data_IF_892796040061
#
_entry.id   IF_892796040061
#
_cell.length_a   1.000
_cell.length_b   1.000
_cell.length_c   1.000
_cell.angle_alpha   90.00
_cell.angle_beta   90.00
_cell.angle_gamma   90.00
#
_symmetry.space_group_name_H-M   'P 1'
#
loop_
_entity.id
_entity.type
_entity.pdbx_description
1 polymer ?
#
# COMPACT_ATOMS: atom_id res chain seq x y z
N UNK A 1 28.70 -13.22 -4.28
CA UNK A 1 27.08 -13.53 -3.66
C UNK A 1 26.47 -14.77 -2.62
N UNK A 2 26.42 -14.73 -1.14
CA UNK A 2 26.38 -16.01 -0.53
C UNK A 2 24.65 -16.50 -0.79
N UNK A 3 25.08 -17.78 -1.06
CA UNK A 3 23.63 -18.96 -1.42
C UNK A 3 22.89 -18.60 -0.09
N UNK A 4 23.24 -19.09 1.13
CA UNK A 4 22.27 -18.16 2.12
C UNK A 4 21.31 -17.01 2.31
N UNK A 5 21.46 -15.61 1.61
CA UNK A 5 20.74 -14.91 1.18
C UNK A 5 20.43 -15.03 0.49
N UNK A 6 20.60 -15.76 -1.16
CA UNK A 6 19.63 -16.44 -2.30
C UNK A 6 18.51 -16.90 -1.74
N UNK A 7 19.10 -18.15 -0.48
CA UNK A 7 18.09 -18.90 -0.09
C UNK A 7 16.82 -18.10 0.32
N UNK A 8 16.97 -17.28 1.45
CA UNK A 8 16.35 -16.39 2.45
C UNK A 8 15.38 -15.43 1.27
N UNK A 9 15.80 -15.04 0.07
CA UNK A 9 15.13 -14.43 -0.43
C UNK A 9 13.99 -15.27 -1.56
N UNK A 10 14.44 -16.27 -1.92
CA UNK A 10 14.01 -17.62 -2.27
C UNK A 10 12.44 -17.88 -1.84
N UNK A 11 12.65 -17.84 -0.72
CA UNK A 11 11.73 -18.07 0.27
C UNK A 11 10.73 -17.56 0.78
N UNK A 12 11.18 -15.83 0.40
CA UNK A 12 10.41 -14.85 0.66
C UNK A 12 9.50 -15.06 -0.49
N UNK A 13 9.99 -14.77 -1.64
CA UNK A 13 9.61 -14.64 -3.03
C UNK A 13 8.53 -15.88 -3.39
N UNK A 14 8.62 -16.68 -2.71
CA UNK A 14 7.90 -18.29 -3.12
C UNK A 14 6.56 -17.85 -2.15
N UNK A 15 6.42 -17.53 -0.93
CA UNK A 15 5.46 -17.20 -0.22
C UNK A 15 4.30 -16.11 -1.19
N UNK A 16 5.42 -14.62 -1.31
CA UNK A 16 4.90 -14.11 -2.46
C UNK A 16 3.90 -14.22 -3.74
N UNK A 17 5.14 -14.51 -4.76
CA UNK A 17 4.31 -15.41 -5.95
C UNK A 17 3.68 -16.32 -5.82
N UNK A 18 4.07 -17.48 -4.95
CA UNK A 18 3.04 -18.67 -5.17
C UNK A 18 1.90 -18.45 -3.88
N UNK A 19 2.00 -18.18 -2.77
CA UNK A 19 1.16 -18.26 -1.88
C UNK A 19 0.56 -16.69 -1.74
N UNK A 20 0.62 -16.02 -2.28
CA UNK A 20 0.12 -14.53 -2.16
C UNK A 20 -0.04 -13.43 -1.21
N UNK A 21 1.11 -13.70 -0.42
CA UNK A 21 1.50 -12.99 0.64
C UNK A 21 2.35 -11.72 0.74
N UNK A 22 1.74 -10.74 1.29
CA UNK A 22 2.13 -9.42 0.86
C UNK A 22 3.83 -9.45 1.76
N UNK A 23 4.23 -8.18 0.31
CA UNK A 23 5.75 -8.40 0.94
C UNK A 23 5.99 -7.26 2.00
N UNK A 24 5.49 -6.58 2.64
CA UNK A 24 6.08 -5.88 3.99
C UNK A 24 5.46 -6.99 4.61
N UNK A 25 4.50 -7.78 5.39
CA UNK A 25 4.37 -8.63 5.75
C UNK A 25 5.31 -9.89 6.01
N UNK A 26 6.02 -10.06 5.33
CA UNK A 26 6.90 -11.49 4.60
C UNK A 26 8.51 -10.82 5.00
N UNK A 27 8.82 -9.41 4.63
CA UNK A 27 9.71 -8.52 5.15
C UNK A 27 9.80 -7.96 6.07
N UNK A 28 8.87 -7.78 6.97
CA UNK A 28 9.18 -7.74 8.80
C UNK A 28 9.20 -8.49 9.10
N UNK A 29 9.58 -9.88 9.44
CA UNK A 29 9.89 -11.05 9.99
C UNK A 29 11.60 -11.24 9.46
N UNK A 30 12.28 -10.28 8.94
CA UNK A 30 13.14 -10.78 7.99
C UNK A 30 14.28 -10.07 9.65
N UNK A 31 15.38 -10.60 10.02
CA UNK A 31 15.96 -10.45 11.06
C UNK A 31 16.84 -9.12 10.68
N UNK A 32 17.56 -8.46 11.85
CA UNK A 32 18.31 -7.50 11.56
C UNK A 32 19.75 -7.70 11.50
N UNK A 33 19.95 -7.95 10.61
CA UNK A 33 20.89 -8.92 9.89
C UNK A 33 22.06 -7.66 8.43
N UNK A 34 23.18 -8.07 8.84
CA UNK A 34 23.80 -7.32 8.02
C UNK A 34 23.48 -7.63 6.11
N UNK A 35 23.33 -8.47 5.99
CA UNK A 35 22.14 -9.07 4.58
C UNK A 35 20.79 -8.96 4.41
N UNK A 36 20.33 -7.82 5.54
CA UNK A 36 18.43 -7.33 5.04
C UNK A 36 18.85 -6.80 4.76
N UNK A 37 19.48 -5.04 4.19
CA UNK A 37 19.30 -4.31 2.69
C UNK A 37 19.41 -5.44 1.54
N UNK A 38 20.39 -6.20 1.39
CA UNK A 38 20.58 -6.91 0.36
C UNK A 38 19.20 -7.69 -0.17
N UNK A 39 19.13 -8.68 1.10
CA UNK A 39 17.42 -9.28 0.37
C UNK A 39 16.55 -8.56 0.11
N UNK A 40 16.26 -7.26 1.22
CA UNK A 40 15.03 -6.54 0.79
C UNK A 40 15.03 -6.20 -0.55
N UNK A 41 16.08 -5.50 -1.22
CA UNK A 41 16.50 -5.57 -2.21
C UNK A 41 16.40 -6.31 -3.68
N UNK A 42 16.77 -7.51 -3.12
CA UNK A 42 16.62 -8.89 -3.97
C UNK A 42 15.03 -9.39 -3.92
N UNK A 43 13.93 -9.29 -2.72
CA UNK A 43 12.68 -9.13 -2.80
C UNK A 43 12.33 -8.17 -3.53
N UNK A 44 12.35 -6.80 -3.15
CA UNK A 44 11.77 -6.09 -3.99
C UNK A 44 11.89 -5.88 -5.05
N UNK A 45 12.85 -5.32 -5.51
CA UNK A 45 13.51 -5.31 -7.34
C UNK A 45 13.04 -6.43 -7.60
N UNK A 46 12.90 -7.57 -7.37
CA UNK A 46 12.43 -8.87 -8.53
C UNK A 46 10.70 -8.71 -8.59
N UNK A 47 9.88 -8.28 -7.45
CA UNK A 47 8.94 -7.71 -7.36
C UNK A 47 8.48 -6.65 -8.89
N UNK A 48 9.27 -6.04 -8.44
CA UNK A 48 9.21 -4.42 -9.49
C UNK A 48 9.31 -4.52 -10.67
N UNK A 49 10.33 -5.73 -10.96
CA UNK A 49 10.62 -5.96 -12.37
C UNK A 49 9.71 -7.52 -12.93
N UNK A 50 8.66 -7.76 -12.06
CA UNK A 50 8.15 -9.10 -12.41
C UNK A 50 7.91 -9.48 -13.99
N UNK A 51 7.18 -8.34 -14.66
CA UNK A 51 6.42 -8.52 -15.75
C UNK A 51 7.71 -8.64 -16.91
N UNK A 52 8.87 -7.82 -16.41
CA UNK A 52 9.92 -7.96 -17.51
C UNK A 52 11.25 -8.86 -17.59
N UNK A 53 10.98 -9.23 -15.89
CA UNK A 53 11.37 -10.80 -15.62
C UNK A 53 11.22 -12.01 -16.21
N UNK A 54 9.60 -11.89 -16.18
CA UNK A 54 9.03 -13.27 -17.07
C UNK A 54 8.95 -12.95 -18.29
N UNK A 55 8.79 -11.70 -19.17
CA UNK A 55 9.04 -11.74 -20.91
C UNK A 55 10.71 -12.32 -21.06
N UNK A 56 11.82 -12.25 -20.24
CA UNK A 56 12.66 -12.79 -20.63
C UNK A 56 12.80 -13.79 -20.29
N UNK A 57 12.70 -14.56 -18.84
CA UNK A 57 12.12 -15.83 -19.12
C UNK A 57 11.50 -17.06 -19.77
N UNK A 58 10.16 -15.90 -20.69
CA UNK A 58 9.35 -16.85 -21.21
C UNK A 58 10.03 -16.62 -23.01
N UNK A 59 11.31 -15.80 -23.36
CA UNK A 59 12.02 -15.74 -24.28
C UNK A 59 12.70 -16.41 -24.37
N UNK A 60 13.82 -16.87 -23.41
CA UNK A 60 14.79 -17.66 -23.21
C UNK A 60 14.43 -19.10 -22.88
N UNK A 61 12.99 -19.36 -22.65
CA UNK A 61 12.88 -20.68 -22.02
C UNK A 61 11.50 -21.35 -22.74
N UNK A 62 11.53 -21.66 -24.19
CA UNK A 62 10.16 -22.43 -25.04
C UNK A 62 9.75 -23.36 -24.08
N UNK A 63 10.08 -24.19 -22.83
CA UNK A 63 9.08 -24.61 -22.14
C UNK A 63 9.01 -24.04 -20.74
N UNK A 64 7.75 -23.97 -20.07
CA UNK A 64 8.09 -22.50 -18.86
C UNK A 64 8.88 -23.43 -17.82
N UNK A 65 9.69 -23.23 -16.86
CA UNK A 65 10.30 -23.88 -16.45
C UNK A 65 9.55 -24.18 -15.08
N UNK A 66 9.93 -25.00 -14.45
CA UNK A 66 9.41 -25.33 -13.48
C UNK A 66 8.98 -24.37 -12.03
N UNK A 67 8.33 -24.15 -11.50
CA UNK A 67 7.90 -23.31 -10.39
C UNK A 67 9.03 -22.49 -9.42
N UNK A 68 9.69 -23.87 -8.71
CA UNK A 68 10.48 -23.77 -7.99
C UNK A 68 11.93 -23.15 -8.69
N UNK A 69 11.89 -23.62 -9.67
CA UNK A 69 13.45 -22.86 -10.84
C UNK A 69 13.06 -21.46 -10.96
N UNK A 70 11.58 -21.15 -11.64
CA UNK A 70 11.20 -20.11 -12.39
C UNK A 70 11.59 -18.82 -11.15
N UNK A 71 11.32 -19.69 -9.78
CA UNK A 71 12.00 -18.36 -9.09
C UNK A 71 13.34 -17.91 -8.26
N UNK A 72 14.11 -18.84 -9.04
CA UNK A 72 15.50 -18.66 -8.56
C UNK A 72 16.10 -18.09 -9.97
N UNK A 73 15.50 -18.40 -10.86
CA UNK A 73 15.56 -17.64 -12.48
C UNK A 73 15.23 -16.10 -12.37
N UNK A 74 14.28 -15.92 -11.69
CA UNK A 74 14.29 -14.61 -11.18
C UNK A 74 14.69 -13.36 -10.58
N UNK A 75 14.98 -13.89 -9.32
CA UNK A 75 15.83 -13.57 -8.19
C UNK A 75 17.26 -13.47 -9.12
N UNK A 76 17.68 -14.10 -9.74
CA UNK A 76 19.34 -14.10 -10.60
C UNK A 76 19.36 -13.48 -11.81
N UNK A 77 17.77 -13.14 -12.07
CA UNK A 77 18.14 -12.31 -13.58
C UNK A 77 17.60 -11.07 -12.69
N UNK A 78 17.45 -10.50 -12.03
CA UNK A 78 17.01 -8.95 -11.15
C UNK A 78 18.29 -8.68 -10.46
N UNK A 79 19.09 -9.71 -10.05
CA UNK A 79 20.19 -9.11 -9.87
C UNK A 79 21.76 -9.27 -10.74
N UNK A 80 21.38 -9.63 -12.21
CA UNK A 80 22.37 -9.50 -12.87
C UNK A 80 21.96 -8.67 -13.96
N UNK A 81 20.96 -7.91 -13.87
CA UNK A 81 20.28 -6.86 -14.01
C UNK A 81 20.61 -5.42 -13.49
N UNK A 82 20.15 -5.59 -12.29
CA UNK A 82 19.81 -4.46 -11.33
C UNK A 82 20.80 -4.28 -10.38
N UNK A 83 21.70 -5.05 -10.00
CA UNK A 83 22.68 -4.95 -8.36
C UNK A 83 24.29 -4.75 -9.52
N UNK A 84 25.09 -3.65 -8.24
CA UNK A 84 26.64 -3.92 -8.86
C UNK A 84 27.16 -4.94 -8.23
N UNK A 85 27.53 -6.11 -8.09
CA UNK A 85 27.57 -7.56 -7.74
C UNK A 85 28.27 -8.18 -9.38
N UNK A 86 29.38 -8.59 -9.55
CA UNK A 86 29.74 -9.42 -10.52
C UNK A 86 29.21 -10.77 -10.85
N UNK A 87 28.72 -10.42 -12.21
CA UNK A 87 28.05 -11.67 -12.80
C UNK A 87 28.35 -12.83 -12.63
N UNK A 88 29.73 -13.37 -12.19
CA UNK A 88 30.25 -14.74 -12.51
C UNK A 88 29.39 -15.04 -10.62
N UNK A 89 29.11 -14.27 -9.83
CA UNK A 89 29.57 -14.32 -8.27
C UNK A 89 27.74 -14.55 -8.22
N UNK A 90 26.88 -13.93 -9.11
CA UNK A 90 25.17 -13.91 -8.88
C UNK A 90 25.40 -15.46 -9.73
N UNK A 91 25.59 -15.75 -10.74
CA UNK A 91 25.38 -17.38 -11.46
C UNK A 91 25.84 -18.16 -10.36
N UNK A 92 27.22 -18.35 -10.14
CA UNK A 92 27.13 -19.22 -9.51
C UNK A 92 26.28 -19.65 -8.47
N UNK A 93 26.46 -18.58 -6.91
CA UNK A 93 25.55 -18.70 -6.08
C UNK A 93 24.00 -19.14 -6.51
N UNK A 94 23.23 -19.00 -7.52
CA UNK A 94 22.06 -19.01 -8.31
C UNK A 94 22.01 -20.50 -8.92
N UNK A 95 23.11 -21.17 -9.63
CA UNK A 95 23.53 -22.22 -10.14
C UNK A 95 23.08 -23.20 -8.38
N UNK A 96 23.89 -23.14 -7.63
CA UNK A 96 24.19 -23.63 -6.49
C UNK A 96 22.71 -23.58 -6.19
N UNK A 97 22.16 -22.61 -5.54
CA UNK A 97 20.97 -22.58 -4.92
C UNK A 97 19.47 -23.90 -5.57
N UNK A 98 20.28 -23.66 -7.25
CA UNK A 98 18.94 -24.64 -7.55
C UNK A 98 19.24 -26.13 -7.13
N UNK A 99 20.44 -26.22 -6.78
CA UNK A 99 21.02 -27.85 -6.26
C UNK A 99 20.56 -27.51 -5.08
N UNK A 100 20.25 -26.80 -3.84
CA UNK A 100 19.72 -26.64 -2.76
C UNK A 100 18.56 -26.56 -2.61
N UNK A 101 17.56 -26.48 -3.64
CA UNK A 101 16.09 -26.81 -4.04
C UNK A 101 15.73 -27.86 -4.24
N UNK A 102 16.74 -28.96 -4.26
CA UNK A 102 16.83 -30.30 -4.99
C UNK A 102 16.61 -30.80 -6.38
N UNK A 103 17.47 -29.56 -7.16
CA UNK A 103 16.68 -29.43 -8.61
C UNK A 103 18.39 -29.37 -9.42
N UNK A 104 18.81 -30.36 -8.74
CA UNK A 104 20.26 -30.68 -9.25
C UNK A 104 20.34 -30.68 -10.62
N UNK A 105 19.64 -31.24 -11.68
CA UNK A 105 19.45 -31.65 -12.49
C UNK A 105 19.53 -30.23 -14.04
N UNK A 106 18.72 -29.59 -13.39
CA UNK A 106 18.95 -28.33 -13.79
C UNK A 106 19.27 -27.24 -13.89
N UNK A 107 20.69 -27.97 -13.27
CA UNK A 107 21.76 -26.40 -12.78
C UNK A 107 22.41 -25.87 -14.42
N UNK A 108 22.80 -27.12 -14.99
CA UNK A 108 23.22 -26.96 -16.78
C UNK A 108 22.39 -25.83 -17.48
N UNK A 109 20.92 -26.35 -17.25
CA UNK A 109 19.62 -25.62 -18.29
C UNK A 109 20.04 -24.03 -17.60
N UNK A 110 19.89 -23.70 -15.67
CA UNK A 110 20.13 -23.02 -15.26
C UNK A 110 21.22 -21.49 -15.65
N UNK A 111 21.94 -22.19 -15.46
CA UNK A 111 23.43 -21.80 -15.73
C UNK A 111 23.43 -20.93 -17.50
N UNK A 112 23.37 -22.07 -18.82
CA UNK A 112 22.94 -21.73 -20.11
C UNK A 112 22.12 -20.79 -19.78
N UNK A 113 20.79 -20.69 -18.96
CA UNK A 113 19.67 -19.10 -19.28
C UNK A 113 20.65 -17.99 -18.89
N UNK A 114 20.97 -18.38 -17.52
CA UNK A 114 21.66 -17.22 -17.17
C UNK A 114 23.06 -16.64 -17.84
N UNK A 115 23.64 -17.31 -18.63
CA UNK A 115 24.92 -16.70 -19.37
C UNK A 115 24.33 -16.04 -20.24
N UNK A 116 23.19 -15.97 -21.22
CA UNK A 116 22.45 -15.31 -22.04
C UNK A 116 22.21 -14.41 -21.77
N UNK A 117 21.50 -13.72 -20.48
CA UNK A 117 21.16 -13.22 -19.56
C UNK A 117 22.17 -11.84 -19.56
N UNK A 118 23.48 -12.56 -19.20
CA UNK A 118 24.61 -11.87 -19.38
C UNK A 118 24.86 -10.83 -20.25
N UNK A 119 24.86 -12.14 -21.43
CA UNK A 119 25.46 -11.36 -23.01
C UNK A 119 24.18 -10.63 -23.87
N UNK A 120 22.72 -10.57 -23.04
CA UNK A 120 21.79 -9.52 -23.37
C UNK A 120 21.06 -10.65 -24.70
N UNK A 121 21.34 -11.57 -24.73
CA UNK A 121 20.78 -12.51 -25.60
C UNK A 121 19.19 -12.63 -25.41
N UNK A 122 18.18 -11.47 -25.99
CA UNK A 122 16.96 -11.55 -25.66
C UNK A 122 16.40 -10.19 -26.28
N UNK A 123 15.37 -10.33 -26.74
CA UNK A 123 14.49 -9.22 -27.61
C UNK A 123 12.84 -9.15 -26.79
N UNK A 124 12.73 -8.51 -26.57
CA UNK A 124 11.41 -8.00 -25.67
C UNK A 124 10.54 -7.38 -26.51
N UNK A 125 9.42 -7.71 -26.73
CA UNK A 125 8.87 -6.67 -27.92
C UNK A 125 8.57 -5.30 -27.51
N UNK A 126 8.60 -4.22 -28.65
CA UNK A 126 8.44 -3.32 -28.49
C UNK A 126 7.28 -2.38 -28.45
N UNK A 127 5.84 -3.12 -28.60
CA UNK A 127 4.60 -2.43 -28.94
C UNK A 127 3.63 -3.82 -28.19
N UNK A 128 2.74 -3.81 -28.26
CA UNK A 128 1.77 -4.79 -27.93
C UNK A 128 1.45 -4.99 -26.39
N UNK A 129 0.63 -5.82 -26.07
CA UNK A 129 0.06 -6.14 -24.84
C UNK A 129 1.63 -6.75 -23.94
N UNK A 130 2.52 -7.59 -24.03
CA UNK A 130 3.79 -7.81 -23.31
C UNK A 130 4.37 -6.21 -23.19
N UNK A 131 4.68 -5.21 -24.41
CA UNK A 131 5.29 -4.24 -24.04
C UNK A 131 4.23 -3.38 -22.98
N UNK A 132 3.46 -3.22 -22.84
CA UNK A 132 2.87 -2.71 -21.83
C UNK A 132 3.02 -2.95 -19.78
N UNK A 133 2.82 -4.29 -20.39
CA UNK A 133 3.22 -5.27 -19.01
C UNK A 133 4.11 -4.66 -18.69
N UNK A 134 5.62 -4.90 -19.35
CA UNK A 134 6.90 -4.48 -19.46
C UNK A 134 7.03 -3.06 -18.54
N UNK A 135 6.23 -2.62 -19.52
CA UNK A 135 6.52 -1.02 -19.18
C UNK A 135 6.40 -0.35 -17.97
N UNK A 136 5.23 -1.17 -17.59
CA UNK A 136 4.00 -0.80 -16.15
C UNK A 136 4.35 -1.53 -15.29
N UNK A 137 4.90 -2.52 -15.02
CA UNK A 137 5.02 -3.94 -14.30
C UNK A 137 3.97 -4.01 -14.01
N UNK A 138 2.66 -4.31 -14.83
CA UNK A 138 0.95 -4.47 -14.16
C UNK A 138 0.58 -5.56 -15.20
N UNK A 139 -0.15 -6.49 -14.75
CA UNK A 139 -1.20 -7.19 -16.07
C UNK A 139 -1.96 -6.52 -17.42
N UNK A 140 -1.97 -6.82 -18.27
CA UNK A 140 -2.60 -6.10 -19.05
C UNK A 140 -4.23 -5.82 -18.94
N UNK A 141 -4.98 -6.45 -18.24
CA UNK A 141 -6.11 -6.32 -17.81
C UNK A 141 -6.11 -5.40 -17.00
N UNK A 142 -5.46 -4.93 -16.04
CA UNK A 142 -5.51 -3.88 -15.18
C UNK A 142 -4.67 -2.51 -15.65
N UNK A 143 -4.08 -2.90 -16.46
CA UNK A 143 -3.43 -1.47 -17.15
C UNK A 143 -5.18 -1.14 -18.31
N UNK A 144 -5.98 -1.79 -18.83
CA UNK A 144 -7.25 -1.45 -19.12
C UNK A 144 -7.95 -0.77 -18.30
N UNK A 145 -8.15 -1.55 -17.51
CA UNK A 145 -9.19 -0.96 -16.52
C UNK A 145 -8.65 0.26 -15.98
N UNK A 146 -7.33 0.60 -15.55
CA UNK A 146 -6.53 1.82 -14.94
C UNK A 146 -7.00 2.94 -16.27
N UNK A 147 -7.03 2.79 -17.35
CA UNK A 147 -7.06 3.67 -18.34
C UNK A 147 -8.63 4.08 -18.64
N UNK A 148 -9.31 2.94 -18.86
CA UNK A 148 -10.90 3.38 -18.34
C UNK A 148 -10.84 4.39 -17.46
N UNK A 149 -10.32 3.91 -16.25
CA UNK A 149 -11.38 4.93 -15.10
C UNK A 149 -11.08 6.54 -14.47
N UNK A 150 -9.40 6.05 -14.84
CA UNK A 150 -8.55 7.24 -14.87
C UNK A 150 -8.43 8.30 -16.40
N UNK A 151 -8.73 7.69 -17.05
CA UNK A 151 -8.87 9.00 -18.42
C UNK A 151 -7.14 9.70 -18.44
N UNK A 152 -7.25 11.04 -18.53
CA UNK A 152 -6.34 11.96 -18.70
C UNK A 152 -5.24 11.69 -17.83
N UNK A 153 -5.63 11.34 -16.54
CA UNK A 153 -4.96 10.66 -15.01
C UNK A 153 -3.97 9.16 -15.21
N UNK A 154 -4.47 8.58 -16.05
CA UNK A 154 -4.25 7.07 -16.40
C UNK A 154 -2.42 7.00 -15.96
N UNK A 155 -1.81 7.66 -16.80
CA UNK A 155 -0.19 8.02 -16.88
C UNK A 155 0.33 8.15 -15.65
N UNK A 156 -0.46 9.14 -14.93
CA UNK A 156 0.00 9.27 -13.69
C UNK A 156 0.10 8.03 -12.41
N UNK A 157 -1.13 7.47 -12.50
CA UNK A 157 -1.13 6.02 -11.51
C UNK A 157 -0.48 5.13 -12.51
N UNK A 158 -0.33 4.59 -14.05
CA UNK A 158 0.54 3.76 -14.25
C UNK A 158 2.04 3.69 -14.35
N UNK A 159 2.74 5.33 -14.17
CA UNK A 159 3.65 5.67 -13.82
C UNK A 159 4.00 6.76 -13.03
N UNK A 160 3.88 6.49 -11.56
CA UNK A 160 3.73 7.54 -10.30
C UNK A 160 4.95 8.19 -10.12
N UNK A 161 5.36 9.26 -10.30
CA UNK A 161 6.31 9.87 -9.30
C UNK A 161 6.77 8.94 -8.43
N UNK A 162 8.36 9.12 -8.29
CA UNK A 162 9.12 8.69 -7.21
C UNK A 162 9.89 9.40 -6.48
N UNK A 163 9.43 9.33 -5.60
CA UNK A 163 10.34 10.02 -4.32
C UNK A 163 11.13 9.02 -3.24
N UNK A 164 12.43 9.70 -2.48
CA UNK A 164 12.96 8.70 -1.65
C UNK A 164 12.67 9.42 -0.40
N UNK A 165 11.71 9.96 -0.55
CA UNK A 165 11.51 11.36 0.66
C UNK A 165 10.25 10.25 1.15
N UNK A 166 9.78 10.58 2.76
CA UNK A 166 8.93 10.25 3.47
C UNK A 166 8.34 11.10 4.05
N UNK A 167 6.84 11.00 3.79
CA UNK A 167 6.08 12.21 4.74
C UNK A 167 6.07 11.70 5.82
N UNK A 168 6.22 12.61 7.07
CA UNK A 168 6.05 12.83 8.50
C UNK A 168 5.08 13.80 8.63
N UNK A 169 3.73 13.46 9.54
CA UNK A 169 3.20 14.31 10.26
C UNK A 169 3.68 14.78 11.68
N UNK A 170 3.91 15.62 11.83
CA UNK A 170 3.94 15.99 13.62
C UNK A 170 3.07 15.55 14.44
N UNK A 171 3.43 15.25 15.97
CA UNK A 171 2.44 15.69 17.01
C UNK A 171 2.05 16.65 17.07
N UNK A 172 0.90 16.52 17.71
CA UNK A 172 0.07 17.79 18.04
C UNK A 172 0.96 18.46 19.18
N UNK A 173 1.57 17.81 19.75
CA UNK A 173 2.82 18.58 21.04
C UNK A 173 3.82 19.09 20.82
N UNK A 174 4.46 19.14 19.42
CA UNK A 174 5.41 19.66 18.83
C UNK A 174 5.36 20.89 17.90
N UNK A 175 5.72 22.22 18.09
CA UNK A 175 5.43 23.31 16.76
C UNK A 175 6.34 23.03 15.60
N UNK A 176 5.84 23.11 14.38
CA UNK A 176 6.39 23.69 13.36
C UNK A 176 7.63 24.09 13.72
N UNK A 177 7.53 25.55 14.48
CA UNK A 177 9.05 26.34 14.59
C UNK A 177 10.00 24.72 15.03
N UNK A 178 9.59 24.50 16.21
CA UNK A 178 10.41 23.58 17.22
C UNK A 178 10.96 22.31 15.98
N UNK A 179 10.42 22.16 15.15
CA UNK A 179 10.78 20.95 14.29
C UNK A 179 11.72 21.33 13.14
N UNK A 180 11.28 22.29 12.85
CA UNK A 180 11.99 23.41 11.67
C UNK A 180 13.44 23.84 12.18
N UNK A 181 13.41 24.10 13.28
CA UNK A 181 14.75 24.85 13.58
C UNK A 181 15.41 22.90 14.25
N UNK A 182 15.08 22.31 14.90
CA UNK A 182 15.77 20.79 14.59
C UNK A 182 16.33 20.26 13.12
N UNK A 183 15.52 20.05 12.68
CA UNK A 183 16.04 19.47 10.97
C UNK A 183 15.89 20.41 9.88
N UNK A 184 16.48 20.09 9.13
CA UNK A 184 16.49 21.48 8.09
C UNK A 184 16.35 20.74 6.57
N UNK A 185 17.10 19.52 6.25
CA UNK A 185 16.22 19.23 5.11
C UNK A 185 14.97 18.68 5.10
N UNK A 186 14.01 19.62 4.61
CA UNK A 186 12.91 19.28 5.01
C UNK A 186 11.95 19.70 3.35
N UNK A 187 11.29 19.43 2.96
CA UNK A 187 10.07 19.93 1.95
C UNK A 187 8.81 19.97 2.45
N UNK A 188 7.97 21.04 2.52
CA UNK A 188 6.75 21.40 3.21
C UNK A 188 5.67 20.83 2.06
N UNK A 189 5.31 19.59 2.76
CA UNK A 189 3.52 19.27 2.63
C UNK A 189 2.90 19.83 2.28
N UNK A 190 1.51 19.75 0.90
CA UNK A 190 0.38 20.69 0.87
C UNK A 190 -0.38 20.14 1.67
N UNK A 191 -0.67 19.52 2.58
CA UNK A 191 -1.16 19.11 3.97
C UNK A 191 -0.19 18.96 4.99
N UNK A 192 -0.89 18.80 6.70
CA UNK A 192 0.05 19.09 8.10
C UNK A 192 0.85 18.26 7.38
N UNK A 193 2.53 18.37 7.50
CA UNK A 193 3.69 17.45 7.68
C UNK A 193 4.40 18.14 6.62
N UNK A 194 5.68 17.06 6.31
CA UNK A 194 6.91 17.38 6.23
C UNK A 194 7.32 16.31 5.41
N UNK A 195 8.15 16.64 4.30
CA UNK A 195 9.01 15.14 3.53
C UNK A 195 10.30 15.30 3.83
N UNK A 196 10.66 14.52 4.41
CA UNK A 196 12.18 14.51 4.85
C UNK A 196 12.74 13.24 4.44
N UNK A 197 14.26 12.81 4.91
CA UNK A 197 14.61 11.94 4.66
C UNK A 197 14.65 10.89 5.86
N UNK A 198 14.27 9.47 6.12
CA UNK A 198 14.44 8.36 6.88
C UNK A 198 15.98 8.05 7.82
N UNK A 199 16.23 9.46 8.14
CA UNK A 199 17.79 9.36 8.70
C UNK A 199 17.65 8.73 10.27
N UNK A 200 18.83 9.04 10.64
CA UNK A 200 18.59 9.03 12.48
C UNK A 200 18.06 9.86 13.19
N UNK A 201 18.43 11.33 12.61
CA UNK A 201 17.30 12.66 13.26
C UNK A 201 15.88 12.19 13.18
N UNK A 202 15.17 12.04 12.55
CA UNK A 202 13.59 11.23 11.92
C UNK A 202 13.43 10.31 13.04
N UNK A 203 14.70 9.30 12.95
CA UNK A 203 14.11 8.24 13.46
C UNK A 203 13.80 8.27 15.24
N UNK A 204 14.82 8.97 15.86
CA UNK A 204 14.81 9.50 17.28
C UNK A 204 13.42 10.13 17.54
N UNK A 205 13.19 11.42 16.53
CA UNK A 205 11.84 11.97 16.74
C UNK A 205 10.80 10.87 17.08
N UNK A 206 10.78 10.31 15.92
CA UNK A 206 9.29 9.22 15.95
C UNK A 206 9.69 8.39 16.85
N UNK A 207 10.93 7.51 17.30
CA UNK A 207 10.26 6.89 19.00
C UNK A 207 10.28 7.70 19.66
N UNK A 208 10.39 8.79 20.19
CA UNK A 208 9.63 9.75 21.40
C UNK A 208 8.39 10.36 21.02
N UNK A 209 7.69 9.56 19.90
CA UNK A 209 6.46 9.75 19.63
C UNK A 209 6.10 11.36 19.00
N UNK A 210 6.85 12.18 18.58
CA UNK A 210 7.09 13.56 18.22
C UNK A 210 6.35 13.42 16.78
N UNK A 211 6.61 12.46 15.68
CA UNK A 211 6.20 12.65 14.91
C UNK A 211 5.97 11.34 14.51
N UNK A 212 5.17 11.00 13.33
CA UNK A 212 4.74 9.80 12.65
C UNK A 212 4.78 9.50 10.68
N UNK A 213 5.56 8.62 10.56
CA UNK A 213 5.10 8.38 9.11
C UNK A 213 3.48 7.96 8.49
N UNK A 214 3.31 9.02 8.09
CA UNK A 214 1.33 9.08 7.33
C UNK A 214 1.73 9.89 6.22
N UNK A 215 1.05 8.91 5.31
CA UNK A 215 0.91 9.45 4.13
C UNK A 215 -0.03 10.83 3.79
N UNK A 216 0.64 11.84 2.82
CA UNK A 216 -0.38 13.32 2.64
C UNK A 216 -2.33 12.50 2.61
N UNK A 217 -2.41 12.02 1.72
CA UNK A 217 -3.80 11.24 1.90
C UNK A 217 -3.98 10.89 2.57
N UNK A 218 -3.88 10.48 3.74
CA UNK A 218 -4.41 9.72 4.61
C UNK A 218 -4.53 11.17 5.79
N UNK A 219 -3.69 11.62 5.99
CA UNK A 219 -3.72 12.99 6.77
C UNK A 219 -5.00 14.03 6.15
N UNK A 220 -5.07 14.20 5.14
CA UNK A 220 -5.77 14.95 3.88
C UNK A 220 -7.46 14.43 4.49
N UNK A 221 -7.58 12.88 4.15
CA UNK A 221 -9.10 12.25 4.74
C UNK A 221 -9.56 13.07 6.14
N UNK A 222 -8.38 12.96 6.92
CA UNK A 222 -8.81 13.27 8.20
C UNK A 222 -9.33 14.82 8.31
N UNK A 223 -8.42 15.74 7.76
CA UNK A 223 -8.61 17.62 7.27
C UNK A 223 -10.18 17.44 7.04
N UNK A 224 -10.51 16.04 5.91
CA UNK A 224 -11.86 16.74 5.65
C UNK A 224 -13.23 16.72 6.44
N UNK A 225 -12.59 16.03 7.61
CA UNK A 225 -13.60 15.78 9.04
C UNK A 225 -13.81 17.30 9.43
N UNK A 226 -13.18 18.08 8.98
CA UNK A 226 -13.18 19.76 9.65
C UNK A 226 -12.79 19.87 11.88
N UNK A 227 -13.74 20.25 12.70
CA UNK A 227 -13.52 20.49 13.95
C UNK A 227 -13.73 18.94 14.45
N UNK A 228 -12.76 18.40 15.60
CA UNK A 228 -13.33 17.36 16.12
C UNK A 228 -13.04 16.78 17.38
N UNK A 229 -12.74 18.98 18.16
CA UNK A 229 -12.67 18.69 19.55
C UNK A 229 -14.21 18.46 20.25
N UNK A 230 -14.28 17.15 20.96
CA UNK A 230 -15.24 16.60 22.09
C UNK A 230 -16.22 15.83 21.08
N UNK A 231 -16.05 15.62 20.09
CA UNK A 231 -16.49 14.69 19.12
C UNK A 231 -16.24 12.93 19.67
N UNK A 232 -17.53 12.29 19.40
CA UNK A 232 -17.20 10.94 19.57
C UNK A 232 -16.96 10.47 17.70
N UNK A 233 -15.91 9.65 17.76
CA UNK A 233 -15.81 9.46 16.06
C UNK A 233 -15.56 7.81 16.31
N UNK A 234 -15.78 7.20 15.47
CA UNK A 234 -15.99 5.66 15.46
C UNK A 234 -15.48 5.32 13.92
N UNK A 235 -13.76 4.79 13.75
CA UNK A 235 -12.77 4.37 12.69
C UNK A 235 -12.97 2.59 12.45
N UNK A 236 -13.93 2.39 11.56
CA UNK A 236 -14.20 1.17 11.65
C UNK A 236 -13.26 -0.10 11.00
N UNK A 237 -12.86 0.35 10.40
CA UNK A 237 -11.15 0.10 9.56
C UNK A 237 -10.41 0.97 10.06
N UNK A 238 -9.73 0.91 11.38
CA UNK A 238 -9.03 1.87 11.50
C UNK A 238 -7.24 1.48 11.66
N UNK A 239 -7.00 0.17 11.24
CA UNK A 239 -5.41 -0.03 11.44
C UNK A 239 -4.70 -0.05 10.43
N UNK A 240 -3.57 0.59 10.13
CA UNK A 240 -2.90 0.80 11.90
C UNK A 240 -3.01 1.41 13.15
N UNK A 241 -4.14 2.35 12.34
CA UNK A 241 -4.64 3.43 13.62
C UNK A 241 -4.07 4.99 12.71
N UNK A 242 -3.26 5.35 11.84
CA UNK A 242 -2.83 6.35 11.58
C UNK A 242 -3.96 7.70 11.75
N UNK A 243 -4.95 7.24 11.18
CA UNK A 243 -6.30 8.32 10.77
C UNK A 243 -6.87 8.48 12.10
N UNK A 244 -7.14 6.79 12.94
CA UNK A 244 -8.04 7.21 14.08
C UNK A 244 -6.62 8.06 15.76
N UNK A 245 -5.49 7.87 15.09
CA UNK A 245 -4.70 8.28 16.33
C UNK A 245 -4.72 10.04 15.93
N UNK A 246 -4.72 10.15 14.65
CA UNK A 246 -4.81 11.76 14.26
C UNK A 246 -6.05 12.90 14.81
N UNK A 247 -7.02 11.60 14.70
CA UNK A 247 -8.11 12.42 14.77
C UNK A 247 -8.36 12.68 16.62
N UNK A 248 -8.11 11.44 17.52
CA UNK A 248 -7.45 11.67 18.66
C UNK A 248 -6.62 12.88 19.18
N UNK A 249 -5.44 13.24 18.38
CA UNK A 249 -5.01 14.28 18.84
C UNK A 249 -5.26 15.67 18.05
N UNK A 250 -6.75 15.50 17.37
CA UNK A 250 -6.99 16.82 17.15
C UNK A 250 -8.56 17.00 18.30
N UNK A 251 -8.57 16.15 19.06
CA UNK A 251 -9.47 16.05 20.48
C UNK A 251 -10.32 15.08 20.26
N UNK A 252 -11.20 14.67 19.55
CA UNK A 252 -12.01 13.55 19.26
C UNK A 252 -11.90 12.53 20.22
N UNK A 253 -13.18 11.73 20.73
CA UNK A 253 -13.12 10.53 21.45
C UNK A 253 -13.26 9.38 20.90
N UNK A 254 -12.31 8.52 20.09
CA UNK A 254 -12.36 8.20 19.14
C UNK A 254 -12.18 6.54 19.66
N UNK A 255 -13.23 5.90 19.21
CA UNK A 255 -13.36 4.24 18.94
C UNK A 255 -12.69 3.94 18.04
N UNK A 256 -11.66 3.32 17.81
CA UNK A 256 -11.05 2.60 16.56
C UNK A 256 -11.18 1.22 16.23
N UNK A 257 -11.63 0.34 15.30
CA UNK A 257 -11.90 -0.87 15.35
C UNK A 257 -10.92 -1.64 14.12
N UNK A 258 -10.92 -2.72 14.35
CA UNK A 258 -10.64 -3.88 13.06
C UNK A 258 -10.82 -5.50 13.30
N UNK A 259 -11.14 -5.75 12.35
CA UNK A 259 -11.22 -7.60 12.33
C UNK A 259 -10.55 -8.36 12.73
N UNK A 260 -9.46 -7.70 13.06
CA UNK A 260 -7.96 -8.76 13.35
C UNK A 260 -7.61 -8.23 14.41
N UNK A 261 -7.43 -9.10 15.65
CA UNK A 261 -6.79 -8.93 16.88
C UNK A 261 -5.28 -8.49 16.68
N UNK A 262 -4.60 -9.00 16.01
CA UNK A 262 -3.32 -8.60 15.97
C UNK A 262 -3.28 -6.99 15.38
N UNK A 263 -4.12 -6.66 14.33
CA UNK A 263 -4.19 -5.09 13.83
C UNK A 263 -4.70 -4.11 15.01
N UNK A 264 -5.71 -5.05 16.09
CA UNK A 264 -6.35 -3.93 16.93
C UNK A 264 -4.99 -3.64 17.94
N UNK A 265 -3.98 -4.66 18.35
CA UNK A 265 -2.68 -4.37 18.81
C UNK A 265 -1.62 -3.02 18.38
N UNK A 266 -2.35 -3.21 17.14
CA UNK A 266 -0.86 -2.09 16.17
C UNK A 266 -1.29 -0.84 16.76
N UNK A 267 -3.08 -0.29 16.36
CA UNK A 267 -3.20 0.64 17.59
C UNK A 267 -2.90 1.28 18.14
N UNK A 268 -3.40 0.10 19.32
CA UNK A 268 -2.91 0.47 20.61
C UNK A 268 -1.50 0.74 20.81
N UNK A 269 -0.75 0.12 20.21
CA UNK A 269 0.53 0.48 20.19
C UNK A 269 0.97 1.54 19.77
N UNK A 270 0.44 2.05 18.24
CA UNK A 270 0.24 3.87 18.10
C UNK A 270 0.12 4.42 18.56
N UNK A 271 -1.17 4.56 19.30
CA UNK A 271 -2.01 5.22 20.61
C UNK A 271 -0.95 5.87 21.32
N UNK A 272 -0.23 4.72 22.01
CA UNK A 272 0.82 4.62 23.35
C UNK A 272 2.44 5.56 22.84
N UNK A 273 2.25 4.89 21.46
CA UNK A 273 3.68 6.31 21.55
C UNK A 273 3.11 7.12 20.68
N UNK A 274 2.46 8.06 19.85
CA UNK A 274 1.71 9.02 19.94
C UNK A 274 1.40 9.78 21.20
N UNK A 275 1.39 9.28 22.42
CA UNK A 275 0.93 9.72 23.50
C UNK A 275 -0.52 10.05 23.68
N UNK A 276 -1.44 9.25 23.05
CA UNK A 276 -2.94 9.76 22.73
C UNK A 276 -3.92 8.70 23.18
N UNK A 277 -5.19 9.12 24.13
CA UNK A 277 -5.76 8.05 24.31
C UNK A 277 -6.88 7.81 23.48
N UNK A 278 -7.32 6.38 22.95
CA UNK A 278 -8.52 6.07 22.38
C UNK A 278 -8.84 4.75 22.51
N UNK A 279 -10.14 4.34 22.12
CA UNK A 279 -10.17 3.11 22.72
C UNK A 279 -10.17 2.29 21.47
N UNK A 280 -9.34 0.90 21.36
CA UNK A 280 -9.03 0.42 20.33
C UNK A 280 -9.87 -1.15 20.78
N UNK A 281 -11.00 -1.56 19.63
CA UNK A 281 -11.48 -2.90 20.23
C UNK A 281 -11.87 -3.80 18.54
N UNK A 282 -11.96 -4.89 19.14
CA UNK A 282 -12.05 -5.84 17.88
C UNK A 282 -13.42 -6.08 17.14
N UNK A 283 -13.26 -5.20 15.82
CA UNK A 283 -14.88 -5.38 15.20
C UNK A 283 -15.08 -6.05 13.88
N UNK A 284 -16.02 -6.67 13.29
CA UNK A 284 -16.28 -6.71 12.14
C UNK A 284 -17.44 -5.74 11.75
N UNK A 285 -16.49 -4.80 10.43
CA UNK A 285 -17.42 -3.83 10.16
C UNK A 285 -18.51 -4.10 9.43
N UNK A 286 -18.76 -5.23 8.92
CA UNK A 286 -20.28 -6.19 8.23
C UNK A 286 -21.23 -6.58 9.29
N UNK A 287 -20.98 -6.79 10.88
CA UNK A 287 -21.35 -6.57 11.61
C UNK A 287 -22.26 -5.69 12.55
N UNK A 288 -23.83 -5.82 12.79
CA UNK A 288 -24.26 -4.52 13.21
C UNK A 288 -24.20 -4.55 15.15
N UNK A 289 -23.82 -3.66 15.40
CA UNK A 289 -23.85 -3.44 17.21
C UNK A 289 -25.04 -2.86 17.25
N UNK A 290 -26.07 -3.05 17.91
CA UNK A 290 -27.28 -1.99 18.02
C UNK A 290 -26.83 -0.85 19.58
N UNK A 291 -25.73 -1.81 19.99
CA UNK A 291 -25.33 -0.48 21.51
C UNK A 291 -24.60 1.11 20.84
N UNK A 292 -24.26 0.76 19.28
CA UNK A 292 -23.99 2.10 18.61
C UNK A 292 -24.72 2.81 17.68
N UNK A 293 -26.19 2.45 17.13
CA UNK A 293 -26.88 3.18 16.18
C UNK A 293 -27.18 4.11 16.62
N UNK A 294 -26.87 5.16 16.21
CA UNK A 294 -26.96 7.11 16.52
C UNK A 294 -26.30 7.36 17.20
N UNK A 295 -25.17 6.67 17.91
CA UNK A 295 -24.07 7.41 18.71
C UNK A 295 -22.91 8.08 18.44
N UNK A 296 -22.54 8.39 17.26
CA UNK A 296 -21.19 8.89 16.74
C UNK A 296 -21.79 10.07 16.30
N UNK A 297 -21.26 11.52 16.62
CA UNK A 297 -21.18 12.38 15.31
C UNK A 297 -20.11 11.87 14.08
N UNK A 298 -19.00 11.72 14.07
CA UNK A 298 -18.49 11.41 13.00
C UNK A 298 -18.21 9.79 12.86
N UNK A 299 -18.23 9.27 11.70
CA UNK A 299 -17.83 7.25 11.39
C UNK A 299 -17.11 7.69 10.21
N UNK A 300 -15.99 6.81 10.89
CA UNK A 300 -15.16 6.76 9.06
C UNK A 300 -14.76 5.26 9.30
N UNK A 301 -14.92 5.19 7.30
CA UNK A 301 -14.24 4.07 6.64
C UNK A 301 -13.46 4.11 6.03
N UNK A 302 -12.54 3.64 6.30
CA UNK A 302 -11.56 3.49 5.61
C UNK A 302 -11.38 2.10 4.68
N UNK A 303 -12.07 1.77 3.69
CA UNK A 303 -12.17 0.39 3.26
C UNK A 303 -11.50 -0.28 2.95
N UNK A 304 -11.21 -1.42 3.04
CA UNK A 304 -10.37 -2.40 2.88
C UNK A 304 -10.72 -2.30 1.04
N UNK A 305 -9.71 -2.64 0.02
CA UNK A 305 -9.85 -1.79 -1.27
C UNK A 305 -8.45 -2.57 -1.75
N UNK A 306 -8.34 -2.27 -3.55
CA UNK A 306 -7.75 -3.10 -3.90
C UNK A 306 -5.90 -2.58 -3.83
N UNK A 307 -6.38 -1.31 -3.36
CA UNK A 307 -4.84 -0.53 -3.22
C UNK A 307 -4.17 0.05 -4.38
N UNK A 308 -4.46 -0.01 -4.96
CA UNK A 308 -4.19 0.45 -7.01
C UNK A 308 -3.77 1.75 -7.06
N UNK A 309 -4.25 2.77 -5.88
CA UNK A 309 -3.76 4.09 -5.84
C UNK A 309 -2.12 4.23 -5.15
N UNK A 310 -1.97 2.99 -4.59
CA UNK A 310 -0.49 2.66 -3.86
C UNK A 310 0.15 1.78 -4.52
N UNK A 311 0.41 1.53 -5.66
CA UNK A 311 0.82 0.57 -6.59
C UNK A 311 2.46 0.52 -6.42
N UNK A 312 3.05 1.99 -6.62
CA UNK A 312 3.93 2.00 -6.85
C UNK A 312 4.89 1.51 -5.29
N UNK A 313 4.75 1.57 -4.61
CA UNK A 313 4.83 2.03 -2.78
C UNK A 313 5.02 0.01 -2.55
N UNK A 314 3.90 -0.47 -3.10
CA UNK A 314 3.00 -2.15 -2.81
C UNK A 314 3.10 -2.78 -4.70
N UNK A 315 3.92 -3.04 -4.80
CA UNK A 315 4.34 -3.82 -6.29
C UNK A 315 3.75 -5.18 -5.95
N UNK A 316 3.72 -5.75 -5.12
CA UNK A 316 3.09 -6.77 -4.89
C UNK A 316 1.53 -7.15 -5.08
N UNK A 317 0.76 -6.02 -5.18
CA UNK A 317 -0.43 -5.71 -5.07
C UNK A 317 -0.85 -6.53 -6.76
N UNK A 318 0.12 -5.95 -7.96
CA UNK A 318 -0.09 -6.43 -9.19
C UNK A 318 -0.01 -8.05 -9.10
N UNK A 319 0.44 -8.95 -8.07
CA UNK A 319 0.63 -9.76 -8.49
C UNK A 319 -0.70 -10.93 -7.90
N UNK A 320 -1.13 -10.12 -6.83
CA UNK A 320 -2.42 -10.75 -6.20
C UNK A 320 -3.74 -10.32 -6.87
N UNK A 321 -3.52 -9.15 -7.96
CA UNK A 321 -4.92 -8.89 -8.88
C UNK A 321 -6.04 -9.95 -9.22
N UNK A 322 -6.78 -10.74 -8.97
CA UNK A 322 -7.92 -10.98 -9.86
C UNK A 322 -9.19 -10.19 -9.94
N UNK A 323 -9.83 -10.82 -11.10
CA UNK A 323 -11.60 -10.14 -11.34
C UNK A 323 -12.30 -10.55 -9.89
N UNK A 324 -12.41 -11.80 -9.47
CA UNK A 324 -13.21 -12.42 -8.47
C UNK A 324 -13.25 -11.22 -7.29
N UNK A 325 -11.68 -11.08 -6.97
CA UNK A 325 -11.30 -11.07 -5.47
C UNK A 325 -11.55 -9.26 -5.47
N UNK A 326 -11.53 -8.74 -6.52
CA UNK A 326 -11.84 -7.07 -6.86
C UNK A 326 -13.59 -7.33 -6.74
N UNK A 327 -14.32 -7.88 -7.32
CA UNK A 327 -15.80 -7.61 -6.93
C UNK A 327 -16.15 -8.03 -6.12
N UNK A 328 -15.05 -9.34 -5.20
CA UNK A 328 -15.84 -9.58 -3.68
C UNK A 328 -15.40 -7.75 -3.00
N UNK A 329 -14.55 -7.54 -3.10
CA UNK A 329 -13.98 -6.11 -2.12
C UNK A 329 -15.20 -4.90 -2.29
N UNK A 330 -15.71 -4.64 -3.89
CA UNK A 330 -16.58 -4.11 -3.53
C UNK A 330 -17.91 -4.14 -2.51
N UNK A 331 -18.03 -5.48 -3.20
CA UNK A 331 -19.60 -5.98 -1.90
C UNK A 331 -18.92 -5.59 -0.53
N UNK A 332 -17.59 -6.03 -0.01
CA UNK A 332 -17.35 -6.22 1.20
C UNK A 332 -17.76 -4.37 1.69
N UNK A 333 -16.83 -3.69 0.61
CA UNK A 333 -17.06 -1.63 0.86
C UNK A 333 -18.45 -1.48 0.88
N UNK A 334 -19.64 -2.41 0.25
CA UNK A 334 -20.93 -2.00 0.19
C UNK A 334 -21.10 -1.85 1.56
N UNK A 335 -21.55 -3.45 2.01
CA UNK A 335 -22.23 -3.81 3.28
C UNK A 335 -21.44 -2.99 4.53
N UNK A 336 -19.69 -2.54 4.59
CA UNK A 336 -19.21 -1.72 5.63
C UNK A 336 -20.02 -0.86 5.78
N UNK A 337 -19.71 0.09 3.99
CA UNK A 337 -20.71 1.38 4.52
C UNK A 337 -22.16 1.67 4.51
N UNK A 338 -23.41 0.39 4.01
CA UNK A 338 -23.98 -0.19 4.87
C UNK A 338 -24.51 0.73 6.45
N UNK A 339 -23.54 -0.71 7.21
CA UNK A 339 -22.90 -0.97 8.51
C UNK A 339 -22.92 0.88 8.96
N UNK A 340 -21.89 1.21 8.60
CA UNK A 340 -21.56 2.41 9.37
C UNK A 340 -22.13 3.53 9.22
N UNK A 341 -23.35 3.48 8.22
CA UNK A 341 -24.26 4.65 8.28
C UNK A 341 -25.41 4.82 9.46
N UNK A 342 -25.51 3.99 10.27
CA UNK A 342 -26.47 3.33 10.91
C UNK A 342 -25.99 3.60 12.13
N UNK A 343 -25.10 4.39 12.64
CA UNK A 343 -24.03 4.55 13.44
C UNK A 343 -24.02 6.18 13.85
N UNK A 344 -24.06 6.39 12.69
CA UNK A 344 -23.48 8.07 12.42
C UNK A 344 -25.20 8.91 13.37
N UNK A 345 -25.26 9.66 13.80
CA UNK A 345 -26.30 10.66 14.70
C UNK A 345 -26.80 11.57 13.86
N UNK A 346 -27.93 11.79 13.92
CA UNK A 346 -28.88 13.04 12.88
C UNK A 346 -27.72 14.60 12.82
N UNK A 347 -27.37 15.07 12.09
CA UNK A 347 -26.32 16.30 11.51
C UNK A 347 -24.57 15.35 11.51
N UNK A 348 -24.70 14.33 11.94
CA UNK A 348 -23.36 13.49 11.85
C UNK A 348 -22.57 13.50 10.39
N UNK A 349 -21.57 13.07 10.65
CA UNK A 349 -20.62 13.01 8.91
C UNK A 349 -20.40 11.40 9.22
N UNK A 350 -20.28 10.88 7.49
CA UNK A 350 -19.69 9.60 7.20
C UNK A 350 -18.56 10.00 6.82
N UNK A 351 -17.35 9.26 7.22
CA UNK A 351 -16.73 9.96 5.91
C UNK A 351 -16.38 8.49 5.60
N UNK A 352 -16.41 8.37 3.85
CA UNK A 352 -15.62 6.89 3.02
C UNK A 352 -14.59 7.12 2.51
N UNK A 353 -13.04 6.35 2.70
CA UNK A 353 -12.43 6.52 1.98
C UNK A 353 -11.65 5.24 1.50
N UNK A 354 -10.87 5.51 0.41
CA UNK A 354 -10.10 4.24 0.16
C UNK A 354 -8.62 4.85 -0.77
N UNK A 355 -7.71 3.64 -0.76
CA UNK A 355 -6.20 4.16 -1.26
C UNK A 355 -6.27 3.19 -2.74
N UNK A 356 -7.26 3.53 -3.30
CA UNK A 356 -7.55 3.27 -4.56
C UNK A 356 -8.31 4.37 -5.91
N UNK A 357 -8.03 4.05 -7.22
CA UNK A 357 -8.45 4.93 -8.07
C UNK A 357 -9.59 4.48 -9.00
N UNK A 358 -9.64 3.23 -8.62
CA UNK A 358 -10.97 2.61 -9.43
C UNK A 358 -12.28 3.15 -9.25
N UNK A 359 -13.55 3.52 -9.91
CA UNK A 359 -14.30 3.78 -10.31
C UNK A 359 -15.26 3.27 -9.34
N UNK A 360 -15.60 1.81 -9.39
CA UNK A 360 -16.12 0.92 -8.69
C UNK A 360 -16.38 0.63 -7.17
N UNK A 361 -14.96 1.10 -6.71
CA UNK A 361 -14.75 1.25 -4.87
C UNK A 361 -14.81 2.22 -4.73
N UNK A 362 -15.05 3.58 -5.40
CA UNK A 362 -14.80 4.88 -4.86
C UNK A 362 -16.48 5.81 -5.43
N UNK A 363 -16.42 6.55 -6.54
CA UNK A 363 -17.80 6.81 -7.00
C UNK A 363 -18.59 5.86 -7.17
N UNK A 364 -19.29 4.79 -7.74
CA UNK A 364 -20.27 4.46 -7.84
C UNK A 364 -20.64 3.56 -6.81
N UNK A 365 -19.82 3.44 -5.74
CA UNK A 365 -20.35 2.53 -4.38
C UNK A 365 -20.84 3.75 -3.24
N UNK A 366 -19.88 5.11 -3.45
CA UNK A 366 -20.92 6.58 -2.74
C UNK A 366 -22.41 6.33 -4.10
N UNK A 367 -22.18 6.29 -4.70
CA UNK A 367 -23.55 6.53 -5.61
C UNK A 367 -24.48 5.52 -5.60
N UNK A 368 -24.35 4.77 -5.42
CA UNK A 368 -25.33 3.40 -5.28
C UNK A 368 -25.73 3.58 -3.18
N UNK A 369 -24.68 3.99 -2.63
CA UNK A 369 -25.22 4.36 -1.56
C UNK A 369 -26.14 5.47 -1.32
N UNK A 370 -25.66 6.33 -1.90
CA UNK A 370 -26.72 7.84 -1.69
C UNK A 370 -27.97 7.87 -2.68
N UNK A 371 -28.26 6.28 -3.67
CA UNK A 371 -29.24 6.00 -4.17
C UNK A 371 -30.65 5.62 -2.88
N UNK A 372 -29.80 4.69 -2.08
CA UNK A 372 -30.35 3.81 -0.89
C UNK A 372 -30.67 4.94 0.59
N UNK A 373 -30.37 5.51 0.66
CA UNK A 373 -30.15 6.78 1.79
C UNK A 373 -30.40 7.87 1.65
N UNK A 374 -31.29 8.36 0.92
CA UNK A 374 -31.89 9.88 0.77
C UNK A 374 -32.00 10.61 2.16
N UNK A 375 -31.78 10.10 3.25
CA UNK A 375 -31.05 11.19 4.37
C UNK A 375 -29.37 11.23 4.98
N UNK A 376 -28.60 11.24 3.52
CA UNK A 376 -27.35 11.45 3.78
C UNK A 376 -27.48 12.57 2.08
N UNK A 377 -26.33 13.55 2.52
CA UNK A 377 -26.16 14.22 1.16
C UNK A 377 -24.27 14.39 1.72
N UNK A 378 -24.13 14.00 0.01
CA UNK A 378 -22.38 14.82 0.27
C UNK A 378 -22.06 16.26 0.60
N UNK A 379 -21.04 16.09 1.46
CA UNK A 379 -20.91 17.98 1.65
C UNK A 379 -19.43 18.20 1.47
N UNK A 380 -19.48 19.54 0.95
CA UNK A 380 -18.04 20.30 0.36
C UNK A 380 -16.93 20.09 1.59
N UNK A 381 -15.82 19.97 1.12
CA UNK A 381 -14.75 20.35 1.91
C UNK A 381 -13.89 20.84 1.03
N UNK A 382 -12.47 21.31 1.59
CA UNK A 382 -11.24 22.01 1.14
C UNK A 382 -10.72 20.78 0.05
N UNK A 383 -10.41 21.38 -1.08
CA UNK A 383 -9.91 20.46 -2.33
C UNK A 383 -11.33 19.56 -2.93
N UNK A 384 -12.65 19.59 -2.49
CA UNK A 384 -13.69 18.79 -2.98
C UNK A 384 -15.16 19.88 -2.65
N UNK A 385 -14.87 20.56 -3.19
CA UNK A 385 -16.58 21.39 -3.50
C UNK A 385 -17.77 20.35 -3.71
N UNK A 386 -17.44 19.20 -4.02
CA UNK A 386 -18.62 18.10 -4.49
C UNK A 386 -19.12 17.33 -3.24
N UNK A 387 -17.61 17.63 -2.17
CA UNK A 387 -18.22 16.70 -1.10
C UNK A 387 -17.77 15.49 -1.76
N UNK A 388 -16.69 15.21 -2.55
CA UNK A 388 -15.79 13.92 -3.06
C UNK A 388 -14.91 14.43 -3.80
N UNK A 389 -13.35 13.65 -4.34
CA UNK A 389 -12.86 13.54 -4.43
C UNK A 389 -11.79 12.71 -4.98
N UNK A 390 -11.21 12.25 -6.27
CA UNK A 390 -10.19 11.36 -6.12
C UNK A 390 -9.09 11.85 -6.48
N UNK A 391 -7.72 11.69 -5.27
CA UNK A 391 -6.66 11.71 -5.69
C UNK A 391 -5.81 10.93 -6.37
N UNK A 392 -4.85 11.83 -7.10
CA UNK A 392 -4.13 11.47 -8.55
C UNK A 392 -2.98 11.36 -7.79
N UNK A 393 -1.27 10.26 -8.17
CA UNK A 393 -0.08 10.69 -8.06
C UNK A 393 -0.05 11.50 -8.32
N UNK A 394 0.97 12.44 -7.47
CA UNK A 394 1.37 13.71 -8.18
C UNK A 394 2.91 14.12 -7.48
N UNK A 395 3.44 13.23 -6.76
CA UNK A 395 4.93 13.47 -6.07
C UNK A 395 4.39 13.87 -4.64
N UNK A 396 3.29 14.32 -4.57
CA UNK A 396 2.89 14.62 -3.18
C UNK A 396 1.94 13.31 -2.43
N UNK A 397 0.36 13.45 -3.17
CA UNK A 397 -0.32 12.92 -3.09
C UNK A 397 0.18 11.33 -4.13
N UNK A 398 -0.58 10.22 -2.89
CA UNK A 398 -0.89 8.39 -3.53
C UNK A 398 -2.29 8.58 -4.37
N UNK A 399 -1.85 7.70 -4.80
CA UNK A 399 -3.84 7.44 -5.38
C UNK A 399 -4.64 7.52 -4.27
N UNK A 400 -5.90 8.16 -3.99
CA UNK A 400 -6.81 8.15 -3.06
C UNK A 400 -8.19 8.47 -3.54
N UNK A 401 -9.42 8.28 -2.41
CA UNK A 401 -10.41 8.67 -2.47
C UNK A 401 -10.90 9.04 -1.49
N UNK A 402 -11.87 10.05 -1.36
CA UNK A 402 -12.13 10.60 0.09
C UNK A 402 -13.49 11.27 -0.55
N UNK A 403 -15.16 10.66 -0.05
CA UNK A 403 -16.23 11.36 -0.16
C UNK A 403 -17.04 11.44 1.25
N UNK A 404 -17.04 12.90 1.78
CA UNK A 404 -17.58 13.25 2.93
C UNK A 404 -19.40 12.90 2.89
N UNK A 405 -19.92 12.38 3.90
CA UNK A 405 -21.33 12.68 3.32
C UNK A 405 -21.92 13.13 5.02
N UNK A 406 -22.63 13.82 5.04
CA UNK A 406 -23.58 14.54 5.85
C UNK A 406 -25.11 13.41 6.73
N UNK A 407 -25.59 13.14 7.60
CA UNK A 407 -26.79 12.77 7.75
C UNK A 407 -27.74 13.87 8.34
N UNK A 408 -28.80 13.83 7.54
CA UNK A 408 -30.20 15.03 7.73
C UNK A 408 -30.50 14.77 9.33
#
# INVERSE_FOLDING_TARGET
MDVKVLKQSYDMLTKIVREGAYVNVVLADLPQTDDRALITKLVYGTIERYYEINAIINYLCPKAPKPAVKIVMMQAIYAILYLEIPNYAIVSASVDLVQAIGKKELKGFTNAVFQKVCRKEYDLPKAGKIALEVKYNLPYPLIKLIKRDCGKMAEAVLNPPRSTDEHVRLATRISNKEFEDYYKDYRLSKVDGYFVKNDEAIKKLFKRGLLTFQSPSSVFAVKALGELSGKKLLDLCAAPGGKAVYSAELGAEVTACDIHPKRVSLIESYARRMGVKLNATLNDGKKLRKEWLKLFDVVTVDAPCSGLGVISKRPDIALSYSNKDYESLVKEQRAILEIASSYVKEGGILLYSTCTILKDENENTVSDFLSKHTDFNLEPFDMAPQGQVTLYPDGDFDGFYVAKMRKK
#
